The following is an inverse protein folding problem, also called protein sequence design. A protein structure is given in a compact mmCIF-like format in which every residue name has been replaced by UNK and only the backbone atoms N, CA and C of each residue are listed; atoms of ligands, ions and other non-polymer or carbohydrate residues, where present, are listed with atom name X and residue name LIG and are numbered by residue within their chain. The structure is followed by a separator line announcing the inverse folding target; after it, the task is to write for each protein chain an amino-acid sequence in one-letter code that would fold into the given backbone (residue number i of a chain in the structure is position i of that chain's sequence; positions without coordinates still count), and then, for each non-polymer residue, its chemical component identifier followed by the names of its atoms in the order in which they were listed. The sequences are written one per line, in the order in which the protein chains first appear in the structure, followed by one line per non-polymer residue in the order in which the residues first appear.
data_IF_670230847524
#
_entry.id   IF_670230847524
#
_cell.length_a   1.000
_cell.length_b   1.000
_cell.length_c   1.000
_cell.angle_alpha   90.00
_cell.angle_beta   90.00
_cell.angle_gamma   90.00
#
_symmetry.space_group_name_H-M   'P 1'
#
loop_
_entity.id
_entity.type
_entity.pdbx_description
1 polymer ?
#
# COMPACT_ATOMS: atom_id res chain seq x y z
N UNK A 1 0.09 -19.70 19.44
CA UNK A 1 -0.54 -18.64 20.52
C UNK A 1 -0.82 -17.58 19.56
N UNK A 2 -1.96 -17.48 19.15
CA UNK A 2 -2.92 -16.39 18.29
C UNK A 2 -2.12 -14.77 18.78
N UNK A 3 -1.47 -14.12 18.58
CA UNK A 3 -1.02 -12.52 19.58
C UNK A 3 -1.82 -11.71 18.52
N UNK A 4 -3.08 -11.42 18.63
CA UNK A 4 -3.73 -10.22 18.21
C UNK A 4 -2.67 -8.97 19.08
N UNK A 5 -2.30 -8.47 17.82
CA UNK A 5 -1.25 -7.41 18.11
C UNK A 5 -1.97 -6.41 17.92
N UNK A 6 -2.26 -5.49 19.64
CA UNK A 6 -3.18 -4.18 18.86
C UNK A 6 -2.75 -3.12 18.71
N UNK A 7 -3.34 -2.28 17.64
CA UNK A 7 -2.92 -1.48 16.80
C UNK A 7 -2.74 0.08 17.21
N UNK A 8 -2.27 0.52 18.14
CA UNK A 8 -2.12 1.59 18.77
C UNK A 8 -2.31 3.08 18.06
N UNK A 9 -3.41 3.27 17.58
CA UNK A 9 -4.18 4.73 17.11
C UNK A 9 -3.61 5.70 18.02
N UNK A 10 -2.29 6.23 17.76
CA UNK A 10 -1.65 7.91 18.06
C UNK A 10 -1.75 9.05 17.27
N UNK A 11 -2.67 9.46 17.79
CA UNK A 11 -2.43 10.84 17.00
C UNK A 11 -0.99 11.75 16.48
N UNK A 12 -0.30 11.35 15.86
CA UNK A 12 0.91 12.48 15.53
C UNK A 12 0.55 13.58 14.77
N UNK A 13 0.00 14.59 15.12
CA UNK A 13 -0.01 15.66 14.01
C UNK A 13 1.62 16.54 13.57
N UNK A 14 1.65 15.81 12.30
CA UNK A 14 3.28 16.69 11.32
C UNK A 14 1.93 17.21 10.46
N UNK A 15 2.15 18.92 10.06
CA UNK A 15 1.72 19.06 9.10
C UNK A 15 2.87 18.74 7.69
N UNK A 16 3.21 17.71 7.22
CA UNK A 16 3.21 17.83 5.79
C UNK A 16 2.59 17.68 4.46
N UNK A 17 2.36 18.70 3.70
CA UNK A 17 1.21 18.49 2.45
C UNK A 17 1.00 16.73 2.31
N UNK A 18 0.23 16.39 2.91
CA UNK A 18 -0.04 14.79 2.61
C UNK A 18 -0.01 14.30 1.67
N UNK A 19 0.80 13.74 0.94
CA UNK A 19 1.07 12.38 -0.13
C UNK A 19 -0.49 12.68 -0.42
N UNK A 20 -1.31 12.98 -1.57
CA UNK A 20 -2.48 11.87 -1.88
C UNK A 20 -2.08 10.94 -2.69
N UNK A 21 -2.41 9.84 -1.80
CA UNK A 21 -2.10 8.19 -1.97
C UNK A 21 -3.30 7.95 -2.65
N UNK A 22 -4.06 8.88 -3.15
CA UNK A 22 -5.84 8.19 -4.03
C UNK A 22 -5.59 9.23 -5.56
N UNK A 23 -4.42 9.52 -5.70
CA UNK A 23 -3.76 10.23 -7.01
C UNK A 23 -3.18 8.93 -7.82
N UNK A 24 -3.38 8.96 -9.33
CA UNK A 24 -2.77 7.77 -10.08
C UNK A 24 -1.45 8.25 -9.40
N UNK A 25 -0.15 7.25 -9.33
CA UNK A 25 0.80 7.07 -8.74
C UNK A 25 2.32 7.35 -10.23
N UNK A 26 1.27 6.95 -11.20
CA UNK A 26 2.02 6.52 -12.97
C UNK A 26 0.89 7.07 -13.76
N UNK A 27 1.85 7.51 -15.01
CA UNK A 27 0.18 8.05 -16.58
C UNK A 27 -0.72 6.77 -16.14
N UNK A 28 -0.36 5.69 -16.09
CA UNK A 28 -1.39 4.56 -15.90
C UNK A 28 -1.40 3.45 -14.70
N UNK A 29 -1.16 4.25 -13.83
CA UNK A 29 -1.15 3.69 -12.36
C UNK A 29 -2.57 4.23 -11.52
N UNK A 30 -2.99 3.93 -10.99
CA UNK A 30 -4.88 4.10 -10.70
C UNK A 30 -5.09 3.56 -9.24
N UNK A 31 -5.44 4.21 -8.34
CA UNK A 31 -5.67 3.53 -7.08
C UNK A 31 -7.02 3.10 -6.92
N UNK A 32 -6.95 2.12 -7.60
CA UNK A 32 -8.48 1.61 -7.77
C UNK A 32 -8.45 0.15 -7.20
N UNK A 33 -7.82 -0.23 -6.28
CA UNK A 33 -7.60 -1.82 -5.48
C UNK A 33 -8.09 -1.28 -4.17
N UNK A 34 -8.96 -2.16 -3.65
CA UNK A 34 -10.11 -1.47 -2.57
C UNK A 34 -9.51 -2.62 -1.56
N UNK A 35 -9.21 -1.86 -0.30
CA UNK A 35 -7.99 -2.59 1.12
C UNK A 35 -9.14 -2.31 2.18
N UNK A 36 -9.80 -3.63 2.67
CA UNK A 36 -11.47 -2.81 2.96
C UNK A 36 -10.95 -3.68 4.83
N UNK A 37 -9.32 -4.78 5.15
CA UNK A 37 -8.50 -4.89 5.77
C UNK A 37 -7.55 -4.56 5.67
N UNK A 38 -6.80 -3.76 6.53
CA UNK A 38 -5.31 -3.96 6.74
C UNK A 38 -4.28 -2.91 7.70
N UNK A 39 -3.78 -1.84 7.18
CA UNK A 39 -2.92 -1.32 8.32
C UNK A 39 -3.69 0.16 8.10
N UNK A 40 -4.15 0.65 9.39
CA UNK A 40 -5.24 1.96 9.64
C UNK A 40 -4.15 3.14 8.97
N UNK A 41 -4.57 4.18 8.80
CA UNK A 41 -4.02 5.26 8.26
C UNK A 41 -3.57 6.46 9.93
N UNK A 42 -2.48 6.46 9.81
CA UNK A 42 -1.90 7.16 11.32
C UNK A 42 -1.64 6.17 12.43
N UNK A 43 -1.39 5.15 12.06
CA UNK A 43 -1.32 4.10 13.00
C UNK A 43 0.29 3.66 12.97
N UNK A 44 0.49 3.00 14.22
CA UNK A 44 1.84 2.73 14.40
C UNK A 44 2.15 1.21 14.37
N UNK A 45 2.88 0.50 13.66
CA UNK A 45 3.04 -0.53 13.16
C UNK A 45 4.66 -1.10 14.25
N UNK A 46 5.01 -2.14 14.50
CA UNK A 46 6.44 -2.71 14.66
C UNK A 46 7.06 -3.48 13.76
N UNK A 47 8.44 -3.22 13.34
CA UNK A 47 9.11 -3.65 12.89
C UNK A 47 9.12 -5.53 12.94
N UNK A 48 8.77 -6.06 11.79
CA UNK A 48 8.63 -7.86 12.67
C UNK A 48 7.27 -8.07 13.00
N UNK A 49 6.19 -7.17 12.94
CA UNK A 49 4.58 -7.29 12.80
C UNK A 49 4.03 -8.21 11.91
N UNK A 50 3.42 -9.08 11.61
CA UNK A 50 2.81 -9.91 10.61
C UNK A 50 1.10 -9.16 10.58
N UNK A 51 0.80 -8.75 9.98
CA UNK A 51 -0.34 -7.92 9.55
C UNK A 51 -1.24 -8.47 8.28
N UNK A 52 -2.18 -8.90 8.58
CA UNK A 52 -3.08 -9.22 7.26
C UNK A 52 -4.29 -7.98 6.71
N UNK A 53 -3.70 -8.53 5.13
CA UNK A 53 -4.32 -7.57 4.35
C UNK A 53 -5.18 -8.22 3.65
N UNK A 54 -6.62 -7.76 3.23
CA UNK A 54 -7.82 -7.98 2.71
C UNK A 54 -8.14 -7.10 1.86
N UNK A 55 -8.37 -7.52 0.16
CA UNK A 55 -8.60 -6.84 -0.41
C UNK A 55 -9.13 -7.47 -1.64
N UNK A 56 -9.74 -6.53 -2.78
CA UNK A 56 -10.72 -6.66 -3.64
C UNK A 56 -10.65 -5.72 -4.75
N UNK A 57 -11.65 -6.33 -5.76
CA UNK A 57 -11.36 -5.08 -6.90
C UNK A 57 -13.27 -4.67 -7.45
N UNK A 58 -13.67 -4.78 -5.86
CA UNK A 58 -15.04 -3.55 -5.88
C UNK A 58 -14.79 -1.86 -6.41
N UNK A 59 -16.15 -1.56 -7.30
CA UNK A 59 -16.02 0.34 -7.19
C UNK A 59 -15.41 0.67 -6.07
N UNK A 60 -14.60 1.99 -6.02
CA UNK A 60 -14.74 2.71 -4.75
C UNK A 60 -15.17 4.38 -5.15
N UNK A 61 -14.95 4.82 -4.52
CA UNK A 61 -15.49 6.19 -4.32
C UNK A 61 -14.18 6.96 -5.58
N UNK A 62 -12.86 6.37 -5.83
CA UNK A 62 -11.90 6.79 -6.65
C UNK A 62 -12.10 6.04 -7.87
N UNK A 63 -12.90 5.26 -7.95
CA UNK A 63 -12.89 4.88 -9.66
C UNK A 63 -13.73 3.96 -9.66
N UNK A 64 -14.73 5.05 -10.61
CA UNK A 64 -16.25 4.09 -10.76
C UNK A 64 -16.58 3.39 -11.36
N UNK A 65 -15.31 2.25 -11.98
CA UNK A 65 -16.14 0.77 -11.98
C UNK A 65 -14.11 0.33 -12.52
N UNK A 66 -13.48 -0.59 -11.32
CA UNK A 66 -12.17 -0.56 -11.86
C UNK A 66 -12.40 -1.40 -13.07
N UNK A 67 -10.90 -1.43 -13.98
CA UNK A 67 -11.36 -2.02 -15.39
C UNK A 67 -11.12 -3.89 -14.75
N UNK A 68 -12.69 -4.26 -14.09
CA UNK A 68 -12.61 -5.91 -13.73
C UNK A 68 -12.96 -6.95 -14.78
N UNK A 69 -13.45 -6.28 -16.26
CA UNK A 69 -13.27 -6.98 -17.07
C UNK A 69 -12.24 -7.80 -17.37
N UNK A 70 -10.77 -7.02 -17.23
CA UNK A 70 -9.57 -7.77 -17.12
C UNK A 70 -9.46 -8.06 -16.03
N UNK A 71 -8.52 -10.08 -16.13
CA UNK A 71 -8.09 -10.34 -15.01
C UNK A 71 -6.80 -9.56 -14.31
N UNK A 72 -6.69 -9.14 -12.96
CA UNK A 72 -5.46 -8.84 -12.74
C UNK A 72 -4.21 -9.74 -12.65
N UNK A 73 -2.98 -9.35 -13.19
CA UNK A 73 -1.99 -10.52 -12.65
C UNK A 73 -1.52 -10.68 -11.32
N UNK A 74 -0.48 -11.32 -11.01
CA UNK A 74 -0.23 -11.40 -9.40
C UNK A 74 0.10 -10.17 -8.91
N UNK A 75 -0.74 -10.20 -7.56
CA UNK A 75 -0.41 -8.72 -6.87
C UNK A 75 0.81 -8.68 -6.33
N UNK A 76 1.18 -8.06 -5.89
CA UNK A 76 2.73 -7.78 -5.36
C UNK A 76 2.17 -6.57 -4.19
N UNK A 77 3.05 -6.41 -2.87
CA UNK A 77 3.20 -5.80 -1.75
C UNK A 77 4.19 -4.76 -1.51
N UNK A 78 4.56 -4.00 -1.80
CA UNK A 78 5.55 -2.85 -1.79
C UNK A 78 5.32 -1.72 -0.27
N UNK A 79 6.80 -1.72 0.06
CA UNK A 79 6.80 -0.29 1.34
C UNK A 79 7.39 0.92 1.01
N UNK A 80 6.60 2.13 0.84
CA UNK A 80 7.42 3.09 0.40
C UNK A 80 7.38 4.28 1.52
N UNK A 81 8.56 4.49 1.43
CA UNK A 81 9.12 5.79 2.42
C UNK A 81 8.81 6.98 1.84
N UNK A 82 8.12 8.18 2.24
CA UNK A 82 8.14 9.39 2.03
C UNK A 82 7.57 9.56 0.42
N UNK A 83 6.35 9.11 -0.16
CA UNK A 83 6.29 8.94 -1.71
C UNK A 83 5.83 10.78 -1.40
N UNK A 84 6.48 11.36 -2.81
CA UNK A 84 6.19 12.52 -3.04
C UNK A 84 5.68 12.78 -4.37
N UNK A 85 5.07 13.39 -4.74
CA UNK A 85 4.53 13.45 -6.24
C UNK A 85 5.21 14.26 -7.20
N UNK A 86 5.59 13.75 -7.90
CA UNK A 86 6.16 14.05 -9.21
C UNK A 86 5.77 14.49 -10.75
N UNK A 87 5.36 15.26 -10.95
CA UNK A 87 4.15 15.36 -12.35
C UNK A 87 3.15 14.15 -12.17
N UNK A 88 3.64 13.31 -13.50
CA UNK A 88 3.17 11.34 -13.67
C UNK A 88 3.83 10.43 -13.27
N UNK A 89 4.24 10.76 -12.06
CA UNK A 89 5.04 10.17 -11.17
C UNK A 89 5.01 10.00 -9.78
N UNK A 90 6.13 9.21 -9.03
CA UNK A 90 6.29 9.42 -7.50
C UNK A 90 7.79 9.46 -7.76
N UNK A 91 8.01 10.18 -6.61
CA UNK A 91 9.80 10.01 -5.96
C UNK A 91 9.56 9.62 -4.68
N UNK A 92 10.47 8.35 -3.75
CA UNK A 92 10.01 7.84 -2.78
C UNK A 92 11.76 8.42 -2.30
N UNK A 93 11.81 8.00 -1.01
CA UNK A 93 13.28 7.82 0.34
C UNK A 93 13.63 6.38 -0.26
N UNK A 94 12.93 5.67 -0.50
CA UNK A 94 13.19 4.19 -0.43
C UNK A 94 11.41 3.20 -0.92
N UNK A 95 12.06 2.47 -1.56
CA UNK A 95 10.47 1.07 -1.42
C UNK A 95 11.03 -0.47 -1.40
N UNK A 96 10.83 -1.36 -0.67
CA UNK A 96 11.02 -2.70 -0.27
C UNK A 96 9.76 -3.24 -0.47
N UNK A 97 10.26 -4.43 -1.65
CA UNK A 97 9.27 -5.72 -1.86
C UNK A 97 8.54 -6.58 -0.59
N UNK A 98 7.62 -6.91 -0.43
CA UNK A 98 7.15 -7.20 1.13
C UNK A 98 7.09 -8.97 0.38
N UNK A 99 6.59 -8.57 -0.70
CA UNK A 99 5.93 -10.34 -1.03
C UNK A 99 5.14 -9.71 -2.74
N UNK A 100 4.91 -10.59 -3.16
CA UNK A 100 4.70 -10.84 -4.57
C UNK A 100 3.40 -12.56 -4.96
N UNK A 101 3.17 -12.36 -6.28
CA UNK A 101 2.78 -14.13 -6.49
C UNK A 101 1.48 -13.94 -5.85
N UNK A 102 0.49 -13.15 -5.17
CA UNK A 102 -0.58 -13.25 -4.75
C UNK A 102 -1.63 -13.49 -5.73
N UNK A 103 -2.14 -14.22 -5.65
CA UNK A 103 -3.61 -14.50 -6.89
C UNK A 103 -4.51 -13.63 -6.23
N UNK A 104 -5.48 -12.93 -7.42
CA UNK A 104 -6.54 -11.88 -7.14
C UNK A 104 -7.75 -12.88 -6.04
N UNK A 105 -7.65 -14.23 -6.66
CA UNK A 105 -8.74 -14.74 -5.63
C UNK A 105 -8.32 -15.46 -4.49
N UNK A 106 -7.43 -15.14 -4.20
CA UNK A 106 -6.76 -15.01 -2.79
C UNK A 106 -7.67 -14.20 -1.46
N UNK A 107 -7.93 -12.95 -2.09
CA UNK A 107 -8.57 -11.71 -1.19
C UNK A 107 -7.75 -11.17 -0.63
N UNK A 108 -6.71 -11.79 -0.21
CA UNK A 108 -6.04 -10.97 1.05
C UNK A 108 -4.32 -12.02 0.99
N UNK A 109 -3.70 -11.02 1.73
CA UNK A 109 -2.45 -11.62 2.32
C UNK A 109 -1.83 -11.63 3.67
N UNK A 110 -0.94 -12.40 4.13
CA UNK A 110 0.04 -12.03 5.03
C UNK A 110 1.11 -11.03 5.34
N UNK A 111 1.10 -10.11 5.76
CA UNK A 111 2.49 -9.44 5.73
C UNK A 111 3.53 -9.38 6.81
N UNK A 112 4.43 -9.61 6.79
CA UNK A 112 5.19 -8.72 7.51
C UNK A 112 6.02 -7.80 7.62
N UNK A 113 5.93 -6.66 8.40
CA UNK A 113 7.14 -5.72 8.36
C UNK A 113 8.39 -5.89 8.43
N UNK A 114 9.10 -5.70 7.73
CA UNK A 114 10.78 -5.98 7.46
C UNK A 114 11.40 -5.47 9.16
N UNK A 115 12.29 -6.30 9.83
CA UNK A 115 12.79 -6.19 11.04
C UNK A 115 14.02 -5.08 10.52
N UNK A 116 14.68 -5.25 9.50
CA UNK A 116 15.68 -4.01 9.19
C UNK A 116 15.13 -3.32 8.30
N UNK A 117 14.84 -2.03 8.21
CA UNK A 117 14.52 -0.94 8.01
C UNK A 117 15.47 -0.36 7.67
N UNK A 118 16.25 0.17 6.50
CA UNK A 118 17.32 1.09 6.28
C UNK A 118 16.92 2.07 6.96
N UNK A 119 17.96 3.06 7.33
CA UNK A 119 17.70 4.01 7.82
C UNK A 119 17.51 5.28 6.64
N UNK A 120 16.32 6.03 6.94
CA UNK A 120 15.84 7.12 6.05
C UNK A 120 15.56 8.55 6.81
N UNK A 121 15.34 9.49 5.95
CA UNK A 121 15.45 10.92 6.68
C UNK A 121 13.85 10.92 7.03
N UNK A 122 12.89 10.51 7.00
CA UNK A 122 11.80 10.34 7.99
C UNK A 122 10.99 9.08 8.17
N UNK A 123 11.72 8.24 9.31
CA UNK A 123 11.11 7.20 9.63
C UNK A 123 9.88 7.43 10.27
N UNK A 124 8.96 8.13 10.17
CA UNK A 124 7.71 8.43 10.46
C UNK A 124 6.71 8.20 9.56
N UNK A 125 6.99 8.39 8.06
CA UNK A 125 6.25 8.27 7.01
C UNK A 125 6.42 6.85 6.12
N UNK A 126 5.30 5.87 6.04
CA UNK A 126 5.53 4.88 5.68
C UNK A 126 4.17 4.60 4.35
N UNK A 127 3.82 4.03 3.50
CA UNK A 127 2.77 3.56 2.76
C UNK A 127 2.65 2.09 2.15
N UNK A 128 2.13 1.64 2.39
CA UNK A 128 1.61 -0.10 1.96
C UNK A 128 1.19 0.50 0.97
N UNK A 129 1.86 -0.21 0.07
CA UNK A 129 1.07 -0.14 -1.38
C UNK A 129 0.65 -1.69 -1.75
N UNK A 130 -0.58 -2.06 -2.33
CA UNK A 130 -1.41 -3.46 -3.08
C UNK A 130 -1.35 -3.11 -4.31
N UNK A 131 -0.48 -3.69 -4.97
CA UNK A 131 -0.52 -3.32 -6.37
C UNK A 131 -1.16 -4.77 -7.47
N UNK A 132 -1.36 -4.63 -8.52
CA UNK A 132 -1.18 -5.41 -9.79
C UNK A 132 -1.24 -4.69 -10.99
N UNK A 133 -1.16 -5.19 -11.97
CA UNK A 133 -0.82 -5.17 -13.62
C UNK A 133 -2.45 -5.79 -14.12
N UNK A 134 -2.83 -4.97 -15.45
CA UNK A 134 -3.37 -5.64 -16.51
C UNK A 134 -3.13 -6.16 -17.62
N UNK A 135 -2.36 -6.85 -17.59
CA UNK A 135 -1.39 -7.14 -19.08
C UNK A 135 -2.49 -7.38 -19.75
N UNK A 136 -3.43 -7.65 -19.86
CA UNK A 136 -4.65 -8.19 -21.12
C UNK A 136 -5.15 -6.86 -21.74
N UNK A 137 -5.45 -5.59 -20.31
CA UNK A 137 -6.61 -4.70 -20.92
C UNK A 137 -5.84 -3.78 -22.20
N UNK A 138 -6.26 -3.01 -22.34
CA UNK A 138 -5.66 -2.08 -23.74
C UNK A 138 -4.90 -1.06 -22.77
N UNK A 139 -3.83 -0.69 -23.71
CA UNK A 139 -2.75 0.35 -22.72
C UNK A 139 -1.93 -0.49 -21.19
N UNK A 140 -2.48 -1.45 -21.05
CA UNK A 140 -1.73 -2.44 -19.57
C UNK A 140 -1.51 -1.71 -18.48
N UNK A 141 -2.14 -0.65 -18.36
CA UNK A 141 -2.24 -0.12 -16.53
C UNK A 141 -2.07 -1.16 -15.69
N UNK A 142 -1.61 -0.45 -14.38
CA UNK A 142 -1.19 -0.88 -12.67
C UNK A 142 -2.74 -0.34 -12.29
N UNK A 143 -2.85 -1.03 -11.58
CA UNK A 143 -4.21 -0.90 -10.04
C UNK A 143 -3.62 -0.86 -9.06
N UNK A 144 -3.49 -0.19 -7.95
CA UNK A 144 -2.84 -0.33 -6.67
C UNK A 144 -4.33 0.16 -6.04
N UNK A 145 -3.94 0.15 -4.71
CA UNK A 145 -3.94 0.85 -3.33
C UNK A 145 -2.83 1.03 -2.49
N UNK A 146 -3.13 2.54 -1.39
CA UNK A 146 -2.23 2.78 -0.97
C UNK A 146 -2.39 2.69 0.41
N UNK A 147 -2.10 1.84 1.71
CA UNK A 147 -2.53 2.43 3.15
C UNK A 147 -1.50 3.07 3.68
N UNK A 148 -1.99 4.15 4.49
CA UNK A 148 -0.75 5.15 5.04
C UNK A 148 -1.48 6.53 5.09
N UNK A 149 -0.92 6.98 5.69
CA UNK A 149 0.96 6.91 6.38
C UNK A 149 0.54 6.36 7.83
N UNK A 150 1.88 5.92 8.42
CA UNK A 150 1.61 4.99 9.50
C UNK A 150 3.22 4.95 9.77
N UNK A 151 3.32 4.93 10.98
CA UNK A 151 5.00 5.17 11.64
C UNK A 151 5.40 3.11 11.51
N UNK A 152 6.57 3.38 11.38
CA UNK A 152 7.13 1.68 11.77
C UNK A 152 8.21 2.33 13.15
N UNK A 153 8.21 1.31 14.18
CA UNK A 153 9.00 1.63 15.18
C UNK A 153 9.62 0.50 14.88
N UNK A 154 11.08 0.14 15.59
CA UNK A 154 11.96 -1.04 15.78
C UNK A 154 11.23 -1.14 17.00
N UNK A 155 11.51 -2.85 17.12
CA UNK A 155 11.08 -3.22 18.31
C UNK A 155 12.30 -3.59 19.00
#
# INVERSE_FOLDING_TARGET
MKFTAAIVASLVGTSTALFDKNLPWGKRDYACVNVYQGIPDNSTVSAGQTVRVNFDRKPTGRCPDPLTQYPGDDYSVWLYNSPVRKLDAISFDQSIKITDGIKEKAGGVDITIPKDLPQVKDGSLWYLRVGTSLSTAPQMPSLFNAAGPFTVIRA
#
